data_IF_023185315689
#
_entry.id   IF_023185315689
#
_cell.length_a   1.000
_cell.length_b   1.000
_cell.length_c   1.000
_cell.angle_alpha   90.00
_cell.angle_beta   90.00
_cell.angle_gamma   90.00
#
_symmetry.space_group_name_H-M   'P 1'
#
loop_
_entity.id
_entity.type
_entity.pdbx_description
1 polymer ?
#
# COMPACT_ATOMS: atom_id res chain seq x y z
N UNK A 1 -24.97 -11.36 18.65
CA UNK A 1 -24.47 -9.87 18.03
C UNK A 1 -23.12 -9.80 18.65
N UNK A 2 -21.95 -9.54 17.76
CA UNK A 2 -21.22 -8.96 18.47
C UNK A 2 -21.05 -7.50 18.23
N UNK A 3 -20.71 -6.74 19.18
CA UNK A 3 -21.02 -5.50 18.90
C UNK A 3 -20.56 -4.42 18.04
N UNK A 4 -21.20 -3.76 16.98
CA UNK A 4 -20.51 -3.13 16.05
C UNK A 4 -19.71 -1.96 16.53
N UNK A 5 -18.55 -2.04 17.17
CA UNK A 5 -17.30 -1.08 17.26
C UNK A 5 -17.55 0.05 15.95
N UNK A 6 -18.61 0.82 16.10
CA UNK A 6 -18.34 2.10 15.01
C UNK A 6 -16.76 2.28 14.56
N UNK A 7 -17.09 2.32 12.69
CA UNK A 7 -15.64 3.10 12.44
C UNK A 7 -15.09 4.44 12.91
N UNK A 8 -15.76 5.23 13.54
CA UNK A 8 -14.86 6.18 14.43
C UNK A 8 -14.39 6.15 15.66
N UNK A 9 -14.82 5.00 16.50
CA UNK A 9 -13.81 4.48 17.62
C UNK A 9 -12.53 3.69 17.28
N UNK A 10 -12.59 3.29 16.25
CA UNK A 10 -11.19 2.33 15.73
C UNK A 10 -9.64 3.53 15.60
N UNK A 11 -9.96 4.63 15.27
CA UNK A 11 -8.61 5.78 15.17
C UNK A 11 -8.54 6.35 16.16
N UNK A 12 -8.94 6.33 17.45
CA UNK A 12 -8.78 7.45 18.44
C UNK A 12 -7.61 6.44 19.47
N UNK A 13 -6.97 5.69 19.25
CA UNK A 13 -5.65 4.67 19.90
C UNK A 13 -4.63 3.99 18.82
N UNK A 14 -4.89 4.01 17.54
CA UNK A 14 -3.82 3.25 16.59
C UNK A 14 -2.66 4.56 16.62
N UNK A 15 -1.54 4.35 16.11
CA UNK A 15 -0.22 5.04 15.73
C UNK A 15 -0.68 5.00 14.41
N UNK A 16 -0.05 5.99 13.29
CA UNK A 16 -0.16 6.47 12.03
C UNK A 16 0.43 5.59 10.86
N UNK A 17 1.35 4.22 11.49
CA UNK A 17 1.96 3.38 10.86
C UNK A 17 0.77 1.85 10.96
N UNK A 18 -0.46 1.94 11.85
CA UNK A 18 -0.87 0.84 12.30
C UNK A 18 -2.26 0.89 11.38
N UNK A 19 -2.59 -0.44 10.58
CA UNK A 19 -3.58 -1.13 9.93
C UNK A 19 -4.09 -2.25 9.93
N UNK A 20 -4.94 -2.14 9.64
CA UNK A 20 -6.05 -3.49 9.56
C UNK A 20 -5.76 -4.47 8.14
N UNK A 21 -5.95 -5.99 8.40
CA UNK A 21 -5.58 -6.89 7.83
C UNK A 21 -6.86 -6.76 6.22
N UNK A 22 -7.46 -5.84 6.40
CA UNK A 22 -8.61 -5.37 5.19
C UNK A 22 -8.43 -4.00 5.14
N UNK A 23 -7.52 -3.04 5.34
CA UNK A 23 -7.10 -1.57 4.77
C UNK A 23 -5.93 -2.22 4.10
N UNK A 24 -5.04 -3.02 4.49
CA UNK A 24 -3.99 -3.15 3.68
C UNK A 24 -4.41 -4.26 2.52
N UNK A 25 -5.46 -5.31 2.76
CA UNK A 25 -5.66 -5.87 1.49
C UNK A 25 -6.05 -5.10 0.58
N UNK A 26 -6.87 -3.93 0.76
CA UNK A 26 -7.74 -2.88 -0.04
C UNK A 26 -6.83 -2.07 -0.67
N UNK A 27 -5.78 -1.50 -0.11
CA UNK A 27 -4.28 -0.79 -0.63
C UNK A 27 -3.69 -1.78 -1.25
N UNK A 28 -3.07 -2.48 -1.16
CA UNK A 28 -2.19 -3.39 -2.03
C UNK A 28 -3.52 -4.20 -2.87
N UNK A 29 -4.24 -4.62 -2.77
CA UNK A 29 -5.00 -5.68 -3.82
C UNK A 29 -6.63 -5.00 -4.05
N UNK A 30 -6.43 -3.44 -4.46
CA UNK A 30 -7.78 -2.85 -4.77
C UNK A 30 -8.25 -3.53 -6.01
N UNK A 31 -9.70 -3.95 -6.06
CA UNK A 31 -10.79 -4.18 -7.01
C UNK A 31 -10.38 -3.51 -8.18
N UNK A 32 -10.31 -4.00 -9.37
CA UNK A 32 -10.50 -3.67 -10.68
C UNK A 32 -11.56 -2.75 -10.47
N UNK A 33 -11.36 -1.27 -11.02
CA UNK A 33 -12.30 -0.49 -11.68
C UNK A 33 -13.49 -0.93 -12.69
N UNK A 34 -14.77 -0.54 -12.80
CA UNK A 34 -15.59 -0.85 -13.72
C UNK A 34 -14.75 0.56 -14.67
N UNK A 35 -14.65 -0.68 -15.99
CA UNK A 35 -14.29 -0.27 -17.20
C UNK A 35 -12.65 -0.15 -17.49
N UNK A 36 -11.93 -0.17 -15.88
CA UNK A 36 -10.68 -0.66 -16.92
C UNK A 36 -10.55 -2.24 -17.42
N UNK A 37 -9.04 -2.55 -17.79
CA UNK A 37 -8.89 -4.06 -18.99
C UNK A 37 -9.07 -5.08 -17.27
N UNK A 38 -9.98 -6.29 -17.93
CA UNK A 38 -9.93 -7.09 -16.79
C UNK A 38 -8.50 -7.88 -16.35
N UNK A 39 -7.88 -8.37 -15.17
CA UNK A 39 -6.97 -9.03 -14.89
C UNK A 39 -6.28 -10.00 -15.52
N UNK A 40 -5.62 -10.02 -16.11
CA UNK A 40 -4.67 -11.70 -16.90
C UNK A 40 -4.75 -12.39 -15.56
N UNK A 41 -4.16 -11.78 -14.29
CA UNK A 41 -3.95 -12.69 -13.26
C UNK A 41 -4.48 -12.32 -11.82
N UNK A 42 -5.04 -13.01 -10.93
CA UNK A 42 -5.42 -12.82 -9.83
C UNK A 42 -4.16 -11.83 -8.45
N UNK A 43 -5.34 -10.51 -8.20
CA UNK A 43 -4.27 -9.53 -7.47
C UNK A 43 -4.40 -10.32 -5.83
N UNK A 44 -4.07 -10.98 -5.00
CA UNK A 44 -4.24 -11.30 -3.60
C UNK A 44 -3.36 -11.12 -2.82
N UNK A 45 -3.15 -11.45 -1.84
CA UNK A 45 -2.49 -11.77 -0.38
C UNK A 45 -2.02 -13.24 -0.99
N UNK A 46 -0.88 -13.18 -0.87
CA UNK A 46 -0.01 -14.30 -1.44
C UNK A 46 -0.20 -15.10 -2.78
N UNK A 47 0.41 -14.23 -3.59
CA UNK A 47 0.18 -13.63 -4.47
C UNK A 47 1.69 -13.23 -5.14
N UNK A 48 2.37 -13.85 -6.24
CA UNK A 48 3.32 -13.75 -6.93
C UNK A 48 3.12 -13.69 -8.44
N UNK A 49 3.96 -12.81 -9.42
CA UNK A 49 3.72 -11.91 -10.25
C UNK A 49 5.07 -11.52 -11.17
N UNK A 50 5.21 -12.23 -12.42
CA UNK A 50 6.28 -11.27 -13.27
C UNK A 50 5.85 -10.95 -14.22
N UNK A 51 6.34 -9.91 -14.86
CA UNK A 51 6.09 -9.63 -16.11
C UNK A 51 7.27 -9.08 -16.69
N UNK A 52 7.84 -9.83 -18.21
CA UNK A 52 8.86 -9.71 -19.16
C UNK A 52 8.25 -8.70 -20.34
N UNK A 53 8.87 -7.84 -20.52
CA UNK A 53 8.63 -7.28 -21.47
C UNK A 53 10.29 -6.66 -22.18
N UNK A 54 10.10 -6.44 -23.53
CA UNK A 54 11.40 -6.03 -24.33
C UNK A 54 12.12 -4.60 -23.80
N UNK A 55 11.07 -3.71 -22.89
CA UNK A 55 12.28 -2.58 -22.28
C UNK A 55 12.57 -3.07 -20.51
N UNK A 56 11.67 -4.13 -20.55
CA UNK A 56 12.30 -4.04 -18.91
C UNK A 56 11.28 -5.35 -17.97
N UNK A 57 11.38 -5.26 -16.64
CA UNK A 57 10.85 -6.68 -16.51
C UNK A 57 10.35 -6.24 -14.67
N UNK A 58 8.95 -6.87 -14.45
CA UNK A 58 8.98 -6.22 -13.07
C UNK A 58 8.49 -7.60 -12.46
N UNK A 59 8.96 -7.80 -11.11
CA UNK A 59 8.05 -9.10 -10.77
C UNK A 59 8.12 -8.52 -9.12
N UNK A 60 7.03 -9.28 -8.34
CA UNK A 60 6.34 -9.07 -7.11
C UNK A 60 6.53 -10.30 -6.17
N UNK A 61 6.22 -9.94 -5.18
CA UNK A 61 5.87 -11.58 -4.61
C UNK A 61 5.43 -10.75 -3.14
N UNK A 62 3.97 -11.03 -3.00
CA UNK A 62 3.10 -10.33 -1.84
C UNK A 62 2.49 -11.42 -0.84
N UNK A 63 3.01 -11.52 0.55
CA UNK A 63 2.78 -12.96 1.38
C UNK A 63 2.26 -12.49 2.56
N UNK A 64 1.54 -13.10 3.49
CA UNK A 64 0.96 -13.18 4.53
C UNK A 64 1.68 -14.42 4.71
N UNK A 65 2.53 -14.23 6.18
CA UNK A 65 2.98 -15.57 6.92
C UNK A 65 2.40 -16.52 7.32
N UNK A 66 2.34 -17.60 7.38
CA UNK A 66 1.98 -18.82 7.48
C UNK A 66 1.02 -18.73 9.17
N UNK A 67 1.82 -18.22 9.77
CA UNK A 67 1.10 -17.69 11.24
C UNK A 67 0.33 -16.43 11.30
N UNK A 68 0.29 -15.92 10.31
CA UNK A 68 -0.68 -14.31 10.32
C UNK A 68 0.15 -13.77 10.89
N UNK A 69 1.48 -13.63 11.27
CA UNK A 69 2.36 -12.50 11.96
C UNK A 69 2.96 -11.79 11.13
N UNK A 70 3.26 -11.34 9.91
CA UNK A 70 3.44 -10.54 8.82
C UNK A 70 2.97 -10.32 7.87
N UNK A 71 2.88 -9.38 6.91
CA UNK A 71 2.85 -8.90 5.87
C UNK A 71 4.12 -8.78 5.19
N UNK A 72 4.68 -9.45 4.19
CA UNK A 72 5.63 -8.51 3.62
C UNK A 72 5.30 -8.46 1.98
N UNK A 73 5.84 -7.31 1.14
CA UNK A 73 6.10 -6.83 -0.41
C UNK A 73 7.57 -6.68 -0.26
N UNK A 74 8.07 -7.89 -1.52
CA UNK A 74 9.12 -7.70 -2.29
C UNK A 74 8.55 -7.87 -4.00
N UNK A 75 9.39 -6.14 -4.56
CA UNK A 75 8.71 -6.02 -5.68
C UNK A 75 10.10 -5.35 -6.36
N UNK A 76 10.25 -5.47 -7.39
CA UNK A 76 11.46 -5.51 -8.27
C UNK A 76 11.34 -4.74 -9.33
N UNK A 77 11.32 -3.69 -10.40
CA UNK A 77 11.21 -3.11 -11.65
C UNK A 77 12.76 -2.85 -12.36
N UNK A 78 12.72 -3.52 -13.42
CA UNK A 78 14.02 -3.13 -13.85
C UNK A 78 13.38 -2.56 -15.27
N UNK A 79 13.99 -1.15 -15.83
CA UNK A 79 13.42 -1.00 -17.04
C UNK A 79 14.52 0.20 -17.44
N UNK A 80 15.02 -0.05 -18.86
CA UNK A 80 15.73 0.74 -19.88
C UNK A 80 17.23 0.80 -18.87
N UNK A 81 17.68 -0.09 -17.69
CA UNK A 81 18.86 -0.30 -17.06
C UNK A 81 18.92 -0.10 -15.99
N UNK A 82 18.23 1.22 -15.09
CA UNK A 82 17.75 0.94 -13.64
C UNK A 82 17.28 -0.34 -13.09
N UNK A 83 17.38 -0.25 -11.92
CA UNK A 83 16.49 -1.19 -11.05
C UNK A 83 15.93 -0.25 -9.75
N UNK A 84 14.77 -0.42 -9.57
CA UNK A 84 13.76 0.10 -8.66
C UNK A 84 13.41 -0.84 -7.48
N UNK A 85 13.58 -0.61 -6.57
CA UNK A 85 13.24 -1.74 -5.23
C UNK A 85 11.93 -1.00 -4.68
N UNK A 86 10.86 -1.95 -4.39
CA UNK A 86 9.57 -1.88 -3.37
C UNK A 86 9.64 -2.49 -2.76
N UNK A 87 9.66 -2.26 -1.39
CA UNK A 87 9.60 -3.05 -0.21
C UNK A 87 8.63 -2.79 1.03
N UNK A 88 7.90 -4.10 1.42
CA UNK A 88 7.04 -3.35 2.48
C UNK A 88 7.20 -4.44 3.69
N UNK A 89 7.33 -4.16 5.18
CA UNK A 89 6.80 -5.24 6.42
C UNK A 89 6.03 -4.91 6.93
N UNK A 90 5.09 -5.29 7.50
CA UNK A 90 4.43 -5.04 8.30
C UNK A 90 3.96 -6.43 9.36
N UNK A 91 3.65 -5.75 10.57
CA UNK A 91 4.15 -7.22 11.44
C UNK A 91 2.99 -6.77 12.19
N UNK A 92 1.99 -8.25 12.88
CA UNK A 92 0.85 -8.19 13.78
C UNK A 92 1.11 -7.72 15.21
N UNK A 93 0.50 -6.72 15.45
CA UNK A 93 0.47 -6.03 16.90
C UNK A 93 -1.14 -6.47 17.83
N UNK A 94 -2.29 -6.79 17.16
CA UNK A 94 -3.12 -7.47 17.75
C UNK A 94 -4.01 -8.09 16.49
N UNK A 95 -5.19 -8.43 17.05
CA UNK A 95 -6.34 -9.33 16.39
C UNK A 95 -6.17 -8.64 15.14
N UNK A 96 -6.32 -9.09 14.11
CA UNK A 96 -5.94 -7.96 12.45
C UNK A 96 -5.53 -6.91 12.35
N UNK A 97 -4.86 -6.45 13.05
CA UNK A 97 -4.24 -4.90 13.16
C UNK A 97 -2.58 -5.28 13.12
N UNK A 98 -2.05 -4.59 12.04
CA UNK A 98 -0.83 -4.98 11.42
C UNK A 98 -0.28 -3.17 11.77
N UNK A 99 1.50 -3.35 12.29
CA UNK A 99 2.33 -2.42 12.36
C UNK A 99 2.64 -2.36 11.24
N UNK A 100 3.66 -1.34 10.55
CA UNK A 100 4.32 -1.12 9.58
C UNK A 100 5.72 -0.77 9.58
N UNK A 101 6.31 -1.47 10.12
CA UNK A 101 7.70 -1.28 10.68
C UNK A 101 8.95 -0.91 9.19
N UNK A 102 8.64 -1.46 7.99
CA UNK A 102 9.33 -0.87 7.24
C UNK A 102 8.73 -0.71 5.81
N UNK A 103 8.97 0.58 4.76
CA UNK A 103 8.38 1.13 3.70
C UNK A 103 9.65 1.39 2.96
N UNK A 104 9.79 1.00 1.80
CA UNK A 104 10.69 1.34 0.59
C UNK A 104 9.87 1.36 -0.38
N UNK A 105 10.24 2.64 -1.54
CA UNK A 105 9.40 2.69 -2.74
C UNK A 105 10.35 3.24 -3.47
N UNK A 106 10.24 2.59 -4.53
CA UNK A 106 11.53 2.68 -6.14
C UNK A 106 12.78 3.39 -5.25
N UNK A 107 13.52 2.34 -4.23
CA UNK A 107 14.78 2.24 -3.25
C UNK A 107 15.14 3.54 -2.51
N UNK A 108 13.66 4.11 -2.04
CA UNK A 108 13.76 5.27 -1.55
C UNK A 108 13.22 4.55 -0.58
N UNK A 109 13.26 4.93 1.17
CA UNK A 109 12.84 4.57 2.72
C UNK A 109 11.62 5.57 2.90
N UNK A 110 10.84 5.29 2.77
CA UNK A 110 9.60 5.85 3.26
C UNK A 110 9.21 6.06 4.72
N UNK A 111 8.67 7.14 4.90
CA UNK A 111 8.58 7.85 6.64
C UNK A 111 7.01 6.98 7.04
N UNK A 112 7.40 5.85 8.54
CA UNK A 112 6.49 5.17 8.28
C UNK A 112 6.06 5.79 9.96
N UNK A 113 5.42 7.25 9.95
CA UNK A 113 4.54 7.88 10.94
C UNK A 113 3.50 8.45 10.43
N UNK A 114 3.04 9.20 9.29
CA UNK A 114 2.28 9.69 8.49
C UNK A 114 1.57 8.49 8.12
N UNK A 115 -0.13 7.93 8.99
CA UNK A 115 -1.02 7.21 8.06
C UNK A 115 -1.34 7.98 6.54
N UNK A 116 -1.28 9.24 6.62
CA UNK A 116 -1.80 9.53 4.81
C UNK A 116 -0.68 9.60 4.16
N UNK A 117 0.55 9.76 4.15
CA UNK A 117 1.60 9.35 3.63
C UNK A 117 1.85 8.05 3.16
N UNK A 118 1.56 6.91 4.30
CA UNK A 118 1.85 5.36 4.39
C UNK A 118 0.72 5.12 2.75
N UNK A 119 -0.62 5.49 3.54
CA UNK A 119 -1.74 5.27 2.41
C UNK A 119 -1.62 5.30 1.12
N UNK A 120 -1.19 6.77 0.60
CA UNK A 120 -0.91 7.36 -0.32
C UNK A 120 -0.23 6.50 -1.15
N UNK A 121 1.00 5.90 -0.36
CA UNK A 121 2.34 5.05 -1.18
C UNK A 121 1.53 3.97 -1.29
N UNK A 122 1.40 2.70 -0.35
CA UNK A 122 0.49 1.67 -0.13
C UNK A 122 -0.38 1.45 -1.58
N UNK A 123 -1.49 2.37 -1.79
CA UNK A 123 -2.76 2.36 -2.53
C UNK A 123 -1.77 3.00 -3.95
N UNK A 124 -0.71 3.68 -4.22
CA UNK A 124 -0.28 3.53 -5.65
C UNK A 124 0.40 2.35 -5.88
N UNK A 125 1.19 1.77 -5.08
CA UNK A 125 1.88 0.60 -5.23
C UNK A 125 0.49 -0.47 -5.75
N UNK A 126 -0.14 -0.92 -4.83
CA UNK A 126 -1.60 -1.50 -5.18
C UNK A 126 -2.13 -1.26 -6.77
N UNK A 127 -2.62 -0.10 -7.04
CA UNK A 127 -2.79 0.53 -8.38
C UNK A 127 -1.97 0.27 -9.34
N UNK A 128 -1.02 0.74 -8.85
CA UNK A 128 0.20 1.24 -10.04
C UNK A 128 1.13 0.45 -10.57
N UNK A 129 1.52 -0.68 -9.69
CA UNK A 129 2.65 -1.46 -9.92
C UNK A 129 2.27 -2.63 -9.47
N UNK A 130 1.20 -2.94 -8.52
CA UNK A 130 0.51 -4.62 -8.52
C UNK A 130 -0.59 -4.77 -9.12
N UNK A 131 -1.22 -4.22 -9.66
CA UNK A 131 -2.68 -4.02 -10.67
C UNK A 131 -1.87 -3.92 -11.85
N UNK A 132 -1.70 -3.08 -12.27
CA UNK A 132 -0.77 -3.22 -13.60
C UNK A 132 -0.07 -4.00 -14.43
N UNK A 133 0.69 -4.99 -13.17
CA UNK A 133 1.39 -5.63 -13.41
C UNK A 133 0.75 -7.26 -13.87
N UNK A 134 -0.74 -7.38 -12.83
CA UNK A 134 -1.75 -8.49 -13.49
C UNK A 134 -2.42 -8.02 -14.31
N UNK A 135 -1.97 -6.99 -15.72
CA UNK A 135 -2.59 -7.23 -16.56
C UNK A 135 -1.97 -7.47 -17.62
N UNK A 136 -0.84 -7.80 -17.36
CA UNK A 136 0.61 -7.96 -17.79
C UNK A 136 1.16 -6.84 -19.05
N UNK A 137 1.10 -5.50 -18.07
CA UNK A 137 1.33 -4.66 -18.28
C UNK A 137 2.76 -3.97 -17.14
N UNK A 138 3.93 -3.53 -17.97
CA UNK A 138 4.87 -3.19 -17.30
C UNK A 138 5.00 -2.00 -16.51
N UNK A 139 4.87 -1.60 -15.13
CA UNK A 139 4.42 -0.77 -14.34
C UNK A 139 5.56 0.67 -14.63
N UNK A 140 5.50 1.94 -14.55
CA UNK A 140 6.86 2.79 -14.65
C UNK A 140 6.86 2.77 -13.01
N UNK A 141 8.35 3.62 -13.05
CA UNK A 141 8.66 4.07 -11.61
C UNK A 141 7.72 5.11 -11.59
N UNK A 142 7.92 5.65 -9.98
CA UNK A 142 6.99 6.59 -10.00
C UNK A 142 7.76 8.25 -10.63
N UNK A 143 7.04 8.65 -10.09
CA UNK A 143 7.56 10.94 -10.65
C UNK A 143 7.97 10.95 -8.96
N UNK A 144 8.78 11.53 -8.26
CA UNK A 144 8.84 12.69 -7.36
C UNK A 144 7.96 13.95 -8.14
N UNK A 145 7.23 14.05 -8.59
CA UNK A 145 6.44 15.38 -9.58
C UNK A 145 4.90 15.30 -8.52
N UNK A 146 4.16 16.07 -8.17
CA UNK A 146 2.80 16.03 -8.17
C UNK A 146 2.55 15.15 -6.71
N UNK A 147 2.22 14.14 -6.89
CA UNK A 147 1.21 13.16 -5.63
C UNK A 147 2.68 12.82 -4.68
N UNK A 148 3.84 12.56 -5.29
CA UNK A 148 4.72 12.08 -4.41
C UNK A 148 5.90 13.25 -3.87
N UNK A 149 5.62 14.39 -4.51
CA UNK A 149 6.61 15.84 -4.16
C UNK A 149 6.90 16.26 -2.80
N UNK A 150 7.63 16.78 -2.42
CA UNK A 150 8.04 17.72 -1.22
C UNK A 150 6.51 18.35 -0.44
N UNK A 151 6.40 19.04 -1.26
CA UNK A 151 4.71 20.05 -0.82
C UNK A 151 3.68 19.19 -0.47
N UNK A 152 3.48 17.97 -1.29
CA UNK A 152 2.21 17.10 -1.33
C UNK A 152 2.11 16.26 0.06
N UNK A 153 3.73 15.61 -0.10
CA UNK A 153 4.03 15.19 1.58
C UNK A 153 4.15 16.21 2.76
N UNK A 154 4.27 17.01 2.64
CA UNK A 154 4.11 17.65 4.04
C UNK A 154 2.84 18.26 3.96
N UNK A 155 1.74 18.65 2.94
CA UNK A 155 0.61 18.50 3.82
C UNK A 155 0.04 17.38 3.99
N UNK A 156 0.21 16.28 3.83
CA UNK A 156 -0.12 15.03 4.35
C UNK A 156 0.01 14.58 5.64
N UNK A 157 1.72 15.18 6.39
CA UNK A 157 2.18 15.08 7.34
C UNK A 157 1.77 16.09 8.39
N UNK A 158 0.70 16.98 7.41
CA UNK A 158 -0.31 18.06 8.06
C UNK A 158 -1.40 17.52 9.00
N UNK A 159 -1.94 16.64 8.38
CA UNK A 159 -3.12 15.88 8.71
C UNK A 159 -3.17 14.73 9.90
N UNK A 160 -4.10 15.25 10.33
CA UNK A 160 -4.56 14.18 12.09
C UNK A 160 -4.61 12.94 11.07
N UNK A 161 -4.45 11.93 12.29
CA UNK A 161 -3.57 10.10 11.84
C UNK A 161 -5.76 9.74 12.09
N UNK A 162 -6.33 10.48 12.61
CA UNK A 162 -7.70 10.35 13.03
C UNK A 162 -8.57 11.49 11.95
N UNK A 163 -9.29 11.29 10.82
CA UNK A 163 -9.84 11.80 10.17
C UNK A 163 -11.15 12.06 11.15
N UNK A 164 -11.34 11.59 12.12
CA UNK A 164 -13.05 11.87 12.62
C UNK A 164 -12.31 13.72 13.43
N UNK A 165 -10.93 13.74 13.49
CA UNK A 165 -10.71 15.23 14.45
C UNK A 165 -10.98 16.41 13.32
N UNK A 166 -11.53 15.75 11.67
CA UNK A 166 -11.55 16.99 10.96
C UNK A 166 -12.83 17.15 10.28
N UNK A 167 -13.65 16.76 11.13
CA UNK A 167 -15.31 16.90 11.10
C UNK A 167 -15.74 17.66 12.68
N UNK A 168 -16.09 18.99 12.74
CA UNK A 168 -17.05 19.06 13.39
C UNK A 168 -18.18 18.55 14.47
N UNK A 169 -17.94 18.41 15.70
CA UNK A 169 -18.69 17.53 16.38
C UNK A 169 -19.66 17.14 16.01
N UNK A 170 -20.94 16.56 16.05
CA UNK A 170 -22.16 16.75 15.70
C UNK A 170 -23.00 16.95 16.71
N UNK A 171 -23.53 17.88 16.08
CA UNK A 171 -24.38 18.91 17.27
C UNK A 171 -25.73 17.96 17.25
#
# INVERSE_FOLDING_TARGET
>A
MPPYISPMFSYKSRRGNQFYDDELSELLCPAPFQGEKPLAHSLSLNSAHKVEEPRGTYEYRLEKSADGKSITLDATLTRDGPVYKTAMTAVRVRENLYEITSLTFDNKKERVDSRWEISKVLAHIGKEQLQKSCRDELPLAHEERGKFGKIARFFDRCLPDDPSMMMPPPM
#
